data_IF_995004129401
#
_entry.id   IF_995004129401
#
_cell.length_a   1.000
_cell.length_b   1.000
_cell.length_c   1.000
_cell.angle_alpha   90.00
_cell.angle_beta   90.00
_cell.angle_gamma   90.00
#
_symmetry.space_group_name_H-M   'P 1'
#
loop_
_entity.id
_entity.type
_entity.pdbx_description
1 polymer ?
#
# COMPACT_ATOMS: atom_id res chain seq x y z
N UNK A 1 -5.71 10.66 -14.39
CA UNK A 1 -5.24 8.78 -14.05
C UNK A 1 -3.38 9.13 -14.45
N UNK A 2 -2.66 9.78 -15.06
CA UNK A 2 -1.31 9.65 -14.94
C UNK A 2 -0.25 9.99 -13.74
N UNK A 3 -0.77 11.16 -13.34
CA UNK A 3 -0.62 11.09 -11.68
C UNK A 3 -0.92 10.44 -10.79
N UNK A 4 -1.95 9.68 -10.62
CA UNK A 4 -2.15 8.65 -9.87
C UNK A 4 -1.36 7.51 -9.99
N UNK A 5 -1.67 7.09 -11.32
CA UNK A 5 0.00 5.67 -11.65
C UNK A 5 1.43 6.61 -10.63
N UNK A 6 1.36 7.50 -11.25
CA UNK A 6 3.00 7.99 -10.86
C UNK A 6 3.42 7.96 -9.56
N UNK A 7 2.00 8.34 -8.66
CA UNK A 7 2.05 8.08 -7.29
C UNK A 7 1.82 7.08 -6.80
N UNK A 8 1.10 6.32 -7.17
CA UNK A 8 1.10 4.52 -7.08
C UNK A 8 2.59 3.80 -7.28
N UNK A 9 2.71 4.38 -8.01
CA UNK A 9 4.63 3.95 -8.53
C UNK A 9 5.38 4.16 -7.14
N UNK A 10 5.29 5.46 -7.10
CA UNK A 10 6.49 6.10 -5.97
C UNK A 10 6.55 5.28 -4.54
N UNK A 11 4.96 5.14 -4.31
CA UNK A 11 4.44 4.02 -3.38
C UNK A 11 4.84 2.96 -3.20
N UNK A 12 4.63 2.73 -3.89
CA UNK A 12 5.47 0.99 -4.30
C UNK A 12 7.09 1.06 -4.39
N UNK A 13 7.26 1.85 -5.03
CA UNK A 13 9.15 1.28 -4.90
C UNK A 13 9.93 1.64 -3.57
N UNK A 14 8.80 2.84 -2.91
CA UNK A 14 8.86 3.08 -1.44
C UNK A 14 8.78 1.80 -0.25
N UNK A 15 7.99 1.33 -0.62
CA UNK A 15 7.22 0.56 0.72
C UNK A 15 7.13 -1.20 0.14
N UNK A 16 7.25 -1.19 -1.02
CA UNK A 16 6.83 -2.56 -1.90
C UNK A 16 7.89 -4.02 -1.14
N UNK A 17 9.02 -3.36 -0.90
CA UNK A 17 10.09 -4.49 0.34
C UNK A 17 9.47 -4.73 1.47
N UNK A 18 8.89 -3.80 2.39
CA UNK A 18 8.91 -3.38 3.63
C UNK A 18 7.49 -3.96 4.15
N UNK A 19 7.28 -3.65 3.14
CA UNK A 19 5.50 -4.34 2.98
C UNK A 19 6.01 -5.75 3.21
N UNK A 20 6.90 -6.42 2.24
CA UNK A 20 6.97 -7.75 1.72
C UNK A 20 7.44 -8.34 2.75
N UNK A 21 8.58 -7.86 3.56
CA UNK A 21 9.30 -8.53 4.67
C UNK A 21 8.27 -8.84 5.64
N UNK A 22 7.52 -7.54 5.94
CA UNK A 22 6.69 -7.66 7.25
C UNK A 22 5.84 -8.11 6.43
N UNK A 23 5.01 -8.97 5.49
CA UNK A 23 4.02 -9.98 5.29
C UNK A 23 4.49 -11.50 5.00
N UNK A 24 5.86 -11.47 4.69
CA UNK A 24 6.38 -12.68 4.86
C UNK A 24 7.08 -13.43 6.44
N UNK A 25 6.85 -12.20 7.44
CA UNK A 25 7.02 -12.79 8.65
C UNK A 25 5.82 -13.02 9.59
N UNK A 26 5.16 -12.62 8.82
CA UNK A 26 3.25 -12.20 9.79
C UNK A 26 2.52 -13.78 8.80
N UNK A 27 2.46 -13.89 7.53
CA UNK A 27 1.35 -15.05 6.92
C UNK A 27 2.93 -15.95 6.33
N UNK A 28 3.74 -15.46 6.13
CA UNK A 28 4.64 -16.64 5.45
C UNK A 28 5.12 -16.48 4.16
N UNK A 29 6.13 -16.68 3.32
CA UNK A 29 6.40 -16.60 1.78
C UNK A 29 5.55 -16.42 0.73
N UNK A 30 4.75 -17.82 1.23
CA UNK A 30 3.61 -18.39 -0.13
C UNK A 30 2.55 -17.22 -0.26
N UNK A 31 2.19 -16.61 0.71
CA UNK A 31 0.75 -15.86 1.05
C UNK A 31 1.18 -14.39 1.51
N UNK A 32 3.01 -13.94 1.17
CA UNK A 32 3.28 -12.54 1.34
C UNK A 32 2.85 -11.67 0.09
N UNK A 33 3.18 -12.34 -1.13
CA UNK A 33 2.81 -11.54 -2.29
C UNK A 33 1.47 -11.69 -2.67
N UNK A 34 0.43 -12.14 -1.83
CA UNK A 34 -0.82 -11.54 -2.07
C UNK A 34 -1.67 -10.90 -1.50
N UNK A 35 -1.04 -10.62 0.01
CA UNK A 35 -1.01 -10.17 0.71
C UNK A 35 -0.47 -8.68 0.41
N UNK A 36 0.50 -8.43 -0.10
CA UNK A 36 1.55 -7.21 -0.81
C UNK A 36 0.09 -6.50 -1.94
N UNK A 37 -0.31 -7.54 -2.94
CA UNK A 37 -1.23 -7.30 -3.53
C UNK A 37 -2.27 -6.57 -3.50
N UNK A 38 -2.97 -6.72 -2.52
CA UNK A 38 -4.25 -6.74 -1.78
C UNK A 38 -4.21 -5.10 -1.12
N UNK A 39 -3.07 -4.79 -0.29
CA UNK A 39 -2.68 -3.56 0.33
C UNK A 39 -2.66 -2.42 -0.77
N UNK A 40 -1.90 -2.70 -1.81
CA UNK A 40 -1.72 -1.92 -2.99
C UNK A 40 -2.98 -1.48 -3.43
N UNK A 41 -4.12 -2.43 -3.77
CA UNK A 41 -5.40 -2.36 -4.06
C UNK A 41 -5.89 -1.43 -3.32
N UNK A 42 -5.75 -2.00 -2.45
CA UNK A 42 -7.14 -1.25 -1.04
C UNK A 42 -5.95 0.25 -1.05
N UNK A 43 -4.84 0.56 -1.33
CA UNK A 43 -4.29 2.38 -1.51
C UNK A 43 -4.74 2.78 -2.62
N UNK A 44 -4.53 1.98 -3.54
CA UNK A 44 -5.14 2.33 -4.54
C UNK A 44 -6.89 3.19 -5.04
N UNK A 45 -7.86 2.47 -4.80
CA UNK A 45 -8.84 2.64 -3.96
C UNK A 45 -9.15 3.75 -3.16
N UNK A 46 -8.53 3.80 -2.27
CA UNK A 46 -8.54 4.66 -1.29
C UNK A 46 -8.12 6.14 -1.74
N UNK A 47 -6.92 6.19 -2.78
CA UNK A 47 -5.97 7.56 -2.90
C UNK A 47 -7.29 8.30 -3.29
N UNK A 48 -8.76 8.05 -3.55
CA UNK A 48 -9.65 9.00 -3.63
C UNK A 48 -10.07 9.93 -3.01
N UNK A 49 -10.03 9.06 -1.78
CA UNK A 49 -10.75 9.80 -0.71
C UNK A 49 -9.09 9.65 0.69
N UNK A 50 -8.46 9.55 0.59
CA UNK A 50 -7.35 10.27 1.31
C UNK A 50 -6.25 11.10 0.40
N UNK A 51 -6.99 12.56 1.65
CA UNK A 51 -6.46 13.77 1.12
C UNK A 51 -5.67 13.92 2.46
N UNK A 52 -4.07 13.98 1.62
CA UNK A 52 -3.15 14.00 2.51
C UNK A 52 -3.02 15.30 3.51
N UNK A 53 -2.60 14.70 4.75
CA UNK A 53 -2.45 15.59 5.66
C UNK A 53 -3.90 15.65 6.81
N UNK A 54 -4.81 15.20 5.95
CA UNK A 54 -6.17 14.53 6.96
C UNK A 54 -5.47 13.88 8.35
N UNK A 55 -5.19 14.65 9.76
CA UNK A 55 -4.85 13.84 11.12
C UNK A 55 -5.96 12.36 11.05
N UNK A 56 -5.17 11.17 11.29
CA UNK A 56 -6.52 9.74 11.71
C UNK A 56 -6.90 10.41 13.14
N UNK A 57 -8.21 10.89 12.74
CA UNK A 57 -9.72 11.13 13.52
C UNK A 57 -9.25 9.92 14.76
N UNK A 58 -8.58 10.32 15.96
CA UNK A 58 -8.53 9.35 17.12
C UNK A 58 -9.76 9.11 17.49
N UNK A 59 -10.42 8.29 17.61
CA UNK A 59 -11.98 8.19 17.82
C UNK A 59 -11.72 7.34 18.83
#
# INVERSE_FOLDING_TARGET
>A
MREREERLTELFRRHADDIHAYATWRVGRQDAADVVGEVFLVAWRSMDRVRVGEPCLKQ
#
